data_IF_641548599370
#
_entry.id   IF_641548599370
#
_cell.length_a   1.000
_cell.length_b   1.000
_cell.length_c   1.000
_cell.angle_alpha   90.00
_cell.angle_beta   90.00
_cell.angle_gamma   90.00
#
_symmetry.space_group_name_H-M   'P 1'
#
loop_
_entity.id
_entity.type
_entity.pdbx_description
1 polymer ?
#
# COMPACT_ATOMS: atom_id res chain seq x y z
N UNK A 1 -20.47 16.38 -10.62
CA UNK A 1 -19.86 15.38 -9.67
C UNK A 1 -19.31 14.57 -10.53
N UNK A 2 -17.93 14.36 -10.62
CA UNK A 2 -16.57 14.03 -11.10
C UNK A 2 -16.98 12.19 -11.04
N UNK A 3 -17.09 11.36 -11.66
CA UNK A 3 -16.96 9.45 -11.53
C UNK A 3 -15.63 9.46 -10.82
N UNK A 4 -15.43 9.82 -9.77
CA UNK A 4 -14.01 9.15 -9.08
C UNK A 4 -14.07 7.74 -9.13
N UNK A 5 -15.15 7.05 -8.79
CA UNK A 5 -15.28 5.29 -8.39
C UNK A 5 -15.24 4.86 -9.29
N UNK A 6 -15.27 4.93 -10.41
CA UNK A 6 -15.01 4.64 -12.04
C UNK A 6 -12.79 4.44 -11.88
N UNK A 7 -12.76 5.80 -11.81
CA UNK A 7 -11.36 5.82 -12.06
C UNK A 7 -10.10 4.64 -11.05
N UNK A 8 -11.10 4.50 -9.34
CA UNK A 8 -10.47 4.63 -8.40
C UNK A 8 -10.41 2.73 -8.76
N UNK A 9 -11.64 2.24 -9.05
CA UNK A 9 -11.65 0.96 -9.40
C UNK A 9 -11.05 0.25 -10.50
N UNK A 10 -10.85 1.39 -11.83
CA UNK A 10 -10.04 0.84 -12.78
C UNK A 10 -8.40 0.65 -12.72
N UNK A 11 -8.15 1.81 -11.46
CA UNK A 11 -6.69 1.64 -11.15
C UNK A 11 -6.66 0.52 -10.11
N UNK A 12 -7.26 0.52 -9.04
CA UNK A 12 -7.30 -0.58 -8.40
C UNK A 12 -7.23 -2.41 -9.08
N UNK A 13 -8.05 -2.60 -10.50
CA UNK A 13 -7.87 -3.82 -11.50
C UNK A 13 -6.53 -3.97 -12.05
N UNK A 14 -6.31 -2.57 -12.55
CA UNK A 14 -4.89 -2.46 -13.13
C UNK A 14 -3.77 -2.58 -12.46
N UNK A 15 -3.38 -2.76 -11.34
CA UNK A 15 -2.81 -2.53 -9.90
C UNK A 15 -2.13 -3.95 -10.21
N UNK A 16 -3.06 -5.07 -10.32
CA UNK A 16 -3.28 -6.22 -10.22
C UNK A 16 -3.36 -7.17 -11.27
N UNK A 17 -3.61 -6.30 -12.52
CA UNK A 17 -3.55 -6.81 -14.07
C UNK A 17 -2.90 -7.87 -14.34
N UNK A 18 -2.95 -9.18 -14.36
CA UNK A 18 -2.68 -10.52 -14.62
C UNK A 18 -1.41 -10.61 -14.03
N UNK A 19 -1.30 -10.12 -12.61
CA UNK A 19 -0.42 -10.85 -11.93
C UNK A 19 0.10 -11.98 -11.71
N UNK A 20 1.74 -12.70 -11.80
CA UNK A 20 1.94 -13.83 -11.92
C UNK A 20 1.55 -14.87 -13.07
N UNK A 21 1.26 -13.91 -14.20
CA UNK A 21 1.13 -14.57 -15.70
C UNK A 21 2.05 -13.96 -16.16
N UNK A 22 3.19 -15.30 -17.02
CA UNK A 22 4.32 -14.61 -18.02
C UNK A 22 3.73 -15.26 -19.14
N UNK A 23 3.95 -14.51 -20.46
CA UNK A 23 3.67 -14.59 -21.55
C UNK A 23 4.87 -14.45 -23.14
N UNK A 24 5.18 -13.20 -22.66
CA UNK A 24 6.13 -12.87 -23.09
C UNK A 24 6.96 -11.09 -22.95
N UNK A 25 8.12 -11.24 -23.19
CA UNK A 25 8.49 -10.48 -22.68
C UNK A 25 8.65 -8.85 -22.79
N UNK A 26 8.14 -8.11 -23.99
CA UNK A 26 7.67 -7.43 -23.90
C UNK A 26 6.32 -6.91 -23.71
N UNK A 27 5.14 -7.97 -23.79
CA UNK A 27 3.79 -7.95 -22.76
C UNK A 27 4.10 -7.96 -21.57
N UNK A 28 5.17 -8.53 -20.75
CA UNK A 28 5.17 -8.71 -19.60
C UNK A 28 5.67 -7.70 -18.71
N UNK A 29 6.80 -6.49 -19.55
CA UNK A 29 7.37 -5.15 -19.55
C UNK A 29 6.18 -4.62 -19.47
N UNK A 30 5.72 -4.72 -20.46
CA UNK A 30 4.26 -3.35 -20.92
C UNK A 30 3.57 -3.45 -19.30
N UNK A 31 2.87 -4.70 -18.84
CA UNK A 31 2.15 -5.00 -17.89
C UNK A 31 2.92 -4.28 -16.84
N UNK A 32 4.55 -4.78 -16.45
CA UNK A 32 4.30 -4.38 -15.17
C UNK A 32 4.90 -2.63 -14.91
N UNK A 33 5.27 -1.79 -16.07
CA UNK A 33 4.36 -0.65 -16.22
C UNK A 33 3.38 -0.12 -15.77
N UNK A 34 2.39 -0.68 -16.19
CA UNK A 34 0.49 -0.39 -16.24
C UNK A 34 0.41 -0.70 -14.85
N UNK A 35 1.11 -1.49 -14.42
CA UNK A 35 1.16 -1.79 -12.53
C UNK A 35 1.65 -1.07 -12.10
N UNK A 36 2.38 -0.70 -12.63
CA UNK A 36 4.04 0.65 -11.80
C UNK A 36 2.89 1.47 -11.90
N UNK A 37 2.47 2.23 -12.95
CA UNK A 37 1.82 3.61 -13.27
C UNK A 37 0.63 3.43 -12.36
N UNK A 38 0.00 2.25 -12.35
CA UNK A 38 -1.15 2.97 -11.55
C UNK A 38 -1.33 2.45 -10.15
N UNK A 39 -0.44 2.16 -9.36
CA UNK A 39 -0.20 2.30 -7.83
C UNK A 39 0.08 3.67 -7.67
N UNK A 40 1.16 3.99 -8.43
CA UNK A 40 1.43 5.36 -8.52
C UNK A 40 -0.12 6.73 -8.54
N UNK A 41 -0.45 6.13 -9.25
CA UNK A 41 -1.85 6.73 -9.68
C UNK A 41 -2.16 6.64 -8.20
N UNK A 42 -2.74 5.77 -7.42
CA UNK A 42 -3.15 5.33 -6.65
C UNK A 42 -2.72 6.20 -5.21
N UNK A 43 -1.39 5.76 -5.14
CA UNK A 43 -0.57 6.74 -3.86
C UNK A 43 -1.03 8.27 -4.18
N UNK A 44 -0.14 8.85 -5.56
CA UNK A 44 -0.68 10.58 -5.28
C UNK A 44 -2.53 10.47 -4.90
N UNK A 45 -3.41 10.23 -5.25
CA UNK A 45 -4.88 10.51 -4.61
C UNK A 45 -4.94 9.98 -3.40
N UNK A 46 -4.16 9.22 -2.40
CA UNK A 46 -4.03 8.48 -1.33
C UNK A 46 -3.29 9.87 -0.41
N UNK A 47 -2.54 10.25 -0.84
CA UNK A 47 -1.72 11.87 -0.30
C UNK A 47 -2.12 12.69 -0.45
N UNK A 48 -2.59 13.32 -1.60
CA UNK A 48 -3.08 14.35 -1.86
C UNK A 48 -4.61 14.71 -1.57
N UNK A 49 -5.21 13.26 -1.23
CA UNK A 49 -6.58 13.26 -1.05
C UNK A 49 -7.23 13.62 0.28
N UNK A 50 -8.32 13.79 0.34
CA UNK A 50 -8.91 14.74 1.46
C UNK A 50 -9.75 13.32 2.00
N UNK A 51 -11.01 13.81 3.07
CA UNK A 51 -11.30 12.38 3.69
C UNK A 51 -12.06 11.85 2.90
N UNK A 52 -12.77 12.53 2.35
CA UNK A 52 -13.68 11.45 1.04
C UNK A 52 -13.07 10.86 0.26
N UNK A 53 -11.78 11.06 -0.44
CA UNK A 53 -10.85 10.17 -1.17
C UNK A 53 -10.45 9.35 -0.57
N UNK A 54 -10.35 9.41 0.43
CA UNK A 54 -9.41 8.45 1.72
C UNK A 54 -10.63 7.57 1.91
N UNK A 55 -11.94 7.39 1.93
CA UNK A 55 -13.44 6.82 2.07
C UNK A 55 -13.29 5.88 0.64
N UNK A 56 -12.95 6.70 -0.27
CA UNK A 56 -13.07 6.09 -1.76
C UNK A 56 -12.18 4.56 -2.05
N UNK A 57 -11.07 5.13 -1.87
CA UNK A 57 -10.13 4.70 -2.13
C UNK A 57 -9.70 3.03 -1.17
N UNK A 58 -10.27 3.50 0.02
CA UNK A 58 -10.43 2.29 1.11
C UNK A 58 -11.37 1.09 0.35
N UNK A 59 -12.63 2.22 0.16
CA UNK A 59 -13.68 1.24 -0.29
C UNK A 59 -13.61 0.35 -1.39
N UNK A 60 -12.57 0.93 -2.42
CA UNK A 60 -12.37 0.41 -3.69
C UNK A 60 -11.33 -0.98 -3.35
N UNK A 61 -10.68 -0.92 -2.14
CA UNK A 61 -9.72 -2.21 -1.98
C UNK A 61 -8.26 -1.61 -1.71
N UNK A 62 -8.05 -0.41 -1.78
CA UNK A 62 -6.63 0.06 -1.74
C UNK A 62 -5.79 -0.95 -0.57
N UNK A 63 -5.92 -1.03 0.31
CA UNK A 63 -5.26 -1.88 1.24
C UNK A 63 -4.80 -3.30 0.51
N UNK A 64 -5.56 -3.78 -0.13
CA UNK A 64 -4.84 -4.92 -1.15
C UNK A 64 -4.13 -4.95 -2.49
N UNK A 65 -4.11 -3.77 -2.71
CA UNK A 65 -3.22 -2.99 -3.58
C UNK A 65 -1.73 -3.08 -2.71
N UNK A 66 -1.82 -2.42 -1.46
CA UNK A 66 -0.81 -2.10 -0.56
C UNK A 66 0.36 -3.39 -0.76
N UNK A 67 -0.44 -4.37 -0.40
CA UNK A 67 0.27 -5.60 -0.12
C UNK A 67 1.07 -6.37 -0.99
N UNK A 68 0.73 -6.26 -2.34
CA UNK A 68 1.32 -6.57 -3.49
C UNK A 68 2.84 -5.64 -3.92
N UNK A 69 2.79 -4.65 -3.21
CA UNK A 69 4.31 -3.55 -3.85
C UNK A 69 5.30 -3.98 -3.59
N UNK A 70 5.20 -4.58 -2.03
CA UNK A 70 6.69 -4.79 -1.41
C UNK A 70 6.50 -6.05 -1.32
N UNK A 71 5.68 -7.54 -2.12
CA UNK A 71 5.60 -8.93 -2.36
C UNK A 71 7.15 -8.97 -3.25
N UNK A 72 8.05 -10.03 -2.14
CA UNK A 72 9.39 -10.58 -3.16
C UNK A 72 9.30 -11.54 -4.43
N UNK A 73 8.13 -11.50 -4.96
CA UNK A 73 8.22 -12.87 -6.21
C UNK A 73 8.21 -12.33 -7.26
N UNK A 74 9.37 -11.57 -7.38
CA UNK A 74 10.13 -11.54 -9.36
C UNK A 74 11.51 -10.18 -8.80
N UNK A 75 12.07 -9.93 -7.84
CA UNK A 75 13.29 -9.01 -8.47
C UNK A 75 14.42 -9.66 -7.77
N UNK A 76 15.63 -9.23 -8.06
CA UNK A 76 17.10 -9.16 -7.66
C UNK A 76 17.75 -7.89 -7.54
N UNK A 77 18.55 -7.60 -6.20
CA UNK A 77 19.26 -6.26 -6.78
C UNK A 77 18.62 -5.00 -5.67
N UNK A 78 19.18 -4.02 -5.56
CA UNK A 78 18.80 -2.46 -4.79
C UNK A 78 17.91 -2.19 -5.48
N UNK A 79 17.39 -2.14 -6.95
CA UNK A 79 15.85 -1.30 -7.31
C UNK A 79 14.77 -2.28 -6.82
N UNK A 80 15.05 -3.42 -6.09
CA UNK A 80 13.99 -4.35 -5.37
C UNK A 80 14.12 -3.75 -4.13
N UNK A 81 15.27 -3.76 -3.48
CA UNK A 81 14.87 -3.05 -1.93
C UNK A 81 14.71 -1.98 -1.55
N UNK A 82 14.93 -0.89 -2.87
CA UNK A 82 13.80 0.04 -2.80
C UNK A 82 12.10 0.16 -3.03
N UNK A 83 11.87 -0.80 -3.52
CA UNK A 83 10.49 -1.01 -4.12
C UNK A 83 9.74 -0.97 -2.57
N UNK A 84 10.31 -2.42 -2.04
CA UNK A 84 10.45 -2.44 -0.50
C UNK A 84 10.19 -1.71 0.19
N UNK A 85 10.95 -1.14 0.16
CA UNK A 85 11.30 0.36 1.27
C UNK A 85 9.89 1.09 0.88
N UNK A 86 9.58 1.59 -0.38
CA UNK A 86 8.69 2.40 -0.56
C UNK A 86 7.34 1.51 -0.15
N UNK A 87 6.72 0.66 -0.64
CA UNK A 87 5.95 -0.30 -0.16
C UNK A 87 5.64 -0.18 1.51
N UNK A 88 6.51 -0.75 2.03
CA UNK A 88 6.06 -0.36 3.67
C UNK A 88 6.48 0.75 4.45
N UNK A 89 6.53 1.68 3.69
CA UNK A 89 6.53 3.27 3.75
C UNK A 89 5.42 3.82 3.79
N UNK A 90 4.99 3.25 2.90
CA UNK A 90 3.51 3.64 2.10
C UNK A 90 2.77 3.02 3.21
N UNK A 91 2.52 1.62 3.25
CA UNK A 91 2.22 1.25 4.52
C UNK A 91 1.58 2.01 5.93
N UNK A 92 2.84 1.88 6.54
CA UNK A 92 2.77 2.51 7.61
C UNK A 92 2.21 4.03 7.56
N UNK A 93 2.70 5.22 6.80
CA UNK A 93 2.14 6.41 6.37
C UNK A 93 0.47 6.29 6.20
N UNK A 94 0.01 5.52 5.62
CA UNK A 94 -1.46 5.28 5.12
C UNK A 94 -2.51 4.75 6.59
N UNK A 95 -1.96 4.04 6.97
CA UNK A 95 -2.21 3.56 8.11
C UNK A 95 -2.19 4.78 9.47
N UNK A 96 -1.22 4.91 9.51
CA UNK A 96 -0.69 6.04 10.71
C UNK A 96 -1.98 7.34 10.40
N UNK A 97 -2.07 8.13 9.27
CA UNK A 97 -2.87 8.54 8.59
C UNK A 97 -4.59 8.76 8.67
N UNK A 98 -5.22 7.19 8.72
CA UNK A 98 -6.12 7.00 9.32
C UNK A 98 -6.52 6.63 10.63
N UNK A 99 -5.53 6.69 11.19
CA UNK A 99 -5.26 6.60 13.32
C UNK A 99 -5.05 7.55 13.77
N UNK A 100 -4.49 8.74 12.98
CA UNK A 100 -4.10 9.78 13.56
C UNK A 100 -4.41 11.54 13.31
N UNK A 101 -5.29 10.90 12.19
CA UNK A 101 -5.35 12.36 11.32
C UNK A 101 -4.50 12.49 10.06
N UNK A 102 -4.79 14.11 9.95
CA UNK A 102 -3.54 14.94 8.97
C UNK A 102 -3.69 16.32 9.61
N UNK A 103 -2.80 17.18 9.90
CA UNK A 103 -2.83 18.01 10.34
C UNK A 103 -1.90 19.57 9.72
N UNK A 104 -1.07 18.62 8.98
CA UNK A 104 -0.18 19.37 8.33
C UNK A 104 -0.15 20.17 7.32
N UNK A 105 0.32 21.23 7.03
CA UNK A 105 0.10 22.22 5.34
C UNK A 105 0.59 21.60 4.34
N UNK A 106 0.23 20.45 3.76
CA UNK A 106 1.01 20.20 2.93
C UNK A 106 0.20 19.13 1.92
N UNK A 107 -0.72 18.33 3.02
CA UNK A 107 -1.89 17.71 2.53
C UNK A 107 -2.94 18.24 3.27
N UNK A 108 -4.19 17.60 2.62
CA UNK A 108 -5.34 18.25 2.84
C UNK A 108 -5.65 17.28 4.32
N UNK A 109 -6.17 18.01 5.68
CA UNK A 109 -6.29 18.19 6.43
C UNK A 109 -7.88 17.17 6.94
N UNK A 110 -7.53 16.33 7.56
CA UNK A 110 -8.73 15.32 8.20
C UNK A 110 -8.46 15.05 9.18
N UNK A 111 -9.74 14.99 10.50
CA UNK A 111 -9.48 13.78 11.45
C UNK A 111 -9.34 12.43 11.40
N UNK A 112 -9.30 11.66 12.43
CA UNK A 112 -8.93 10.43 12.65
C UNK A 112 -10.16 9.28 11.91
N UNK A 113 -9.92 8.40 11.35
CA UNK A 113 -10.95 7.48 10.66
C UNK A 113 -10.74 6.37 10.83
N UNK A 114 -11.03 6.08 11.88
CA UNK A 114 -10.75 4.27 12.53
C UNK A 114 -11.21 3.36 12.03
N UNK A 115 -12.66 3.72 10.93
CA UNK A 115 -13.26 2.68 10.58
C UNK A 115 -12.61 2.38 8.98
N UNK A 116 -12.28 3.42 8.61
CA UNK A 116 -11.28 3.11 7.81
C UNK A 116 -10.04 2.34 7.67
N UNK A 117 -9.44 2.45 8.70
CA UNK A 117 -7.83 2.04 9.36
C UNK A 117 -7.83 0.91 9.59
N UNK A 118 -9.29 0.62 10.00
CA UNK A 118 -9.46 -1.29 10.69
C UNK A 118 -10.30 -1.74 9.32
N UNK A 119 -10.65 -1.24 8.37
CA UNK A 119 -10.88 -2.35 7.26
C UNK A 119 -9.54 -2.18 5.95
N UNK A 120 -9.17 -1.34 5.91
CA UNK A 120 -7.83 -1.40 5.35
C UNK A 120 -6.44 -2.23 5.73
N UNK A 121 -6.61 -2.59 7.28
CA UNK A 121 -5.48 -3.35 8.23
C UNK A 121 -6.51 -4.54 7.55
N UNK A 122 -7.89 -5.10 7.47
CA UNK A 122 -8.56 -6.31 7.23
C UNK A 122 -7.74 -6.63 5.89
N UNK A 123 -8.24 -5.83 5.16
CA UNK A 123 -7.92 -5.82 3.09
C UNK A 123 -6.17 -6.66 3.33
N UNK A 124 -5.40 -5.64 3.90
CA UNK A 124 -4.05 -6.42 3.74
C UNK A 124 -4.04 -7.51 4.55
N UNK A 125 -4.64 -7.78 5.12
CA UNK A 125 -4.17 -9.50 6.06
C UNK A 125 -5.12 -10.37 5.60
N UNK A 126 -6.05 -9.93 4.82
CA UNK A 126 -6.69 -10.67 3.48
C UNK A 126 -5.88 -10.97 2.67
N UNK A 127 -4.87 -10.39 2.05
CA UNK A 127 -4.21 -10.76 1.01
C UNK A 127 -2.47 -11.30 1.79
N UNK A 128 -2.49 -12.42 2.26
CA UNK A 128 -1.35 -12.28 3.17
C UNK A 128 -0.13 -11.54 3.42
N UNK A 129 -0.51 -10.08 3.40
CA UNK A 129 1.00 -9.38 3.73
C UNK A 129 1.41 -9.33 4.73
N UNK A 130 1.19 -10.07 5.56
CA UNK A 130 1.52 -10.33 6.91
C UNK A 130 3.10 -11.29 7.14
N UNK A 131 2.85 -12.30 6.24
CA UNK A 131 4.14 -12.99 6.30
C UNK A 131 4.70 -12.04 5.27
N UNK A 132 4.43 -10.99 4.08
CA UNK A 132 5.50 -10.43 3.26
C UNK A 132 6.50 -10.04 4.58
N UNK A 133 5.94 -8.78 5.36
CA UNK A 133 6.03 -8.07 6.42
C UNK A 133 6.84 -8.61 7.48
N UNK A 134 6.87 -9.37 7.85
CA UNK A 134 7.50 -10.48 8.76
C UNK A 134 8.72 -11.05 8.06
N UNK A 135 8.58 -11.27 6.80
CA UNK A 135 9.83 -11.82 5.60
C UNK A 135 10.81 -10.36 5.82
N UNK A 136 10.30 -9.63 5.70
CA UNK A 136 11.07 -7.69 5.30
C UNK A 136 11.61 -7.54 6.39
N UNK A 137 11.16 -8.09 8.08
CA UNK A 137 11.51 -7.83 9.26
C UNK A 137 13.39 -8.39 9.77
N UNK A 138 13.70 -10.02 8.66
CA UNK A 138 14.80 -10.70 8.79
C UNK A 138 15.75 -10.44 7.30
N UNK A 139 15.38 -8.99 6.69
CA UNK A 139 16.12 -9.43 5.08
C UNK A 139 17.38 -8.64 5.58
N UNK A 140 18.45 -8.90 5.26
CA UNK A 140 20.06 -8.94 5.53
C UNK A 140 20.63 -8.21 4.51
N UNK A 141 19.44 -7.60 3.82
CA UNK A 141 20.33 -6.56 2.59
C UNK A 141 20.76 -5.46 3.17
N UNK A 142 21.22 -4.60 2.10
CA UNK A 142 22.01 -3.43 2.46
C UNK A 142 21.58 -2.53 3.32
N UNK A 143 19.79 -2.25 3.21
CA UNK A 143 19.50 -1.10 4.14
C UNK A 143 18.86 -1.75 5.47
N UNK A 144 19.53 -1.56 6.47
CA UNK A 144 19.07 -1.24 7.83
C UNK A 144 17.53 -0.56 7.88
N UNK A 145 16.88 0.61 7.02
CA UNK A 145 15.88 1.08 6.91
C UNK A 145 14.64 0.13 6.40
N UNK A 146 14.75 -0.96 5.56
CA UNK A 146 13.97 -1.61 5.70
C UNK A 146 13.75 -2.72 6.67
N UNK A 147 14.30 -3.23 7.11
CA UNK A 147 14.18 -3.66 8.76
C UNK A 147 13.07 -2.77 9.57
N UNK A 148 13.63 -1.58 10.05
CA UNK A 148 12.72 -0.57 10.72
C UNK A 148 11.73 -0.31 9.94
N UNK A 149 11.39 -0.20 8.69
CA UNK A 149 9.97 -0.13 8.00
C UNK A 149 9.08 -1.13 7.97
N UNK A 150 9.63 -2.38 7.60
CA UNK A 150 8.89 -3.75 8.50
C UNK A 150 8.20 -3.77 9.78
N UNK A 151 9.43 -3.17 10.77
CA UNK A 151 8.69 -3.03 11.87
C UNK A 151 7.82 -2.17 12.22
N UNK A 152 7.76 -1.18 11.80
CA UNK A 152 6.83 -0.24 11.69
C UNK A 152 5.31 -0.60 10.66
N UNK A 153 5.28 -1.05 9.74
CA UNK A 153 4.26 -1.48 8.98
C UNK A 153 3.86 -2.57 9.90
N UNK A 154 4.53 -3.69 10.61
CA UNK A 154 3.97 -4.60 11.21
C UNK A 154 3.02 -3.81 12.48
N UNK A 155 3.48 -3.01 13.43
CA UNK A 155 3.41 -2.34 14.12
C UNK A 155 1.65 -1.77 14.09
N UNK A 156 1.91 -0.92 12.56
CA UNK A 156 0.69 -0.26 12.59
C UNK A 156 -0.50 -1.60 11.71
N UNK A 157 -0.02 -2.10 11.14
CA UNK A 157 -0.78 -3.39 11.14
C UNK A 157 -1.75 -4.53 11.70
N UNK A 158 -0.87 -4.19 13.20
CA UNK A 158 -1.29 -5.67 14.60
C UNK A 158 -1.81 -4.29 15.83
N UNK A 159 -1.27 -3.24 15.40
CA UNK A 159 -1.59 -1.99 16.79
C UNK A 159 -3.03 -1.67 16.99
N UNK A 160 -3.94 -2.45 16.13
CA UNK A 160 -5.34 -1.93 16.65
C UNK A 160 -5.89 -3.53 16.77
N UNK A 161 -5.85 -4.16 17.39
CA UNK A 161 -5.90 -5.44 18.75
C UNK A 161 -5.68 -5.42 19.61
N UNK A 162 -4.61 -4.58 19.88
CA UNK A 162 -4.43 -3.95 21.55
C UNK A 162 -5.30 -3.32 21.88
N UNK A 163 -5.66 -2.41 21.87
CA UNK A 163 -6.58 -1.73 21.49
C UNK A 163 -8.31 -1.92 21.98
N UNK A 164 -8.60 -3.34 21.58
CA UNK A 164 -9.95 -3.99 21.74
C UNK A 164 -10.05 -4.52 23.43
N UNK A 165 -9.68 -3.19 24.20
CA UNK A 165 -10.09 -4.26 26.29
C UNK A 165 -11.13 -3.21 26.45
#
# INVERSE_FOLDING_TARGET
>A
MIQIPKLLQSLVALSRFRLGTHIDLDVDNQRLEVRSWSRDCLYYIQYYGDKQDQSEIVNVGYGRVMSITFSTAGGQGEEQDMEIMNGLRSIYWFLSALHAGRNNGWQPSFQPLPLLARRSEEQIEEEGAKEEIEAQMNNNGYYVDIRNWANKAKAMTLNCFIHRR
#
